data_IF_849339056354
#
_entry.id   IF_849339056354
#
_cell.length_a   1.000
_cell.length_b   1.000
_cell.length_c   1.000
_cell.angle_alpha   90.00
_cell.angle_beta   90.00
_cell.angle_gamma   90.00
#
_symmetry.space_group_name_H-M   'P 1'
#
loop_
_entity.id
_entity.type
_entity.pdbx_description
1 polymer ?
#
# COMPACT_ATOMS: atom_id res chain seq x y z
N UNK A 1 -12.55 -10.76 14.23
CA UNK A 1 -12.25 -10.08 13.28
C UNK A 1 -13.24 -8.56 13.34
N UNK A 2 -12.78 -7.39 13.93
CA UNK A 2 -13.55 -6.35 14.05
C UNK A 2 -13.67 -5.43 12.76
N UNK A 3 -14.82 -5.32 12.18
CA UNK A 3 -14.90 -4.60 11.03
C UNK A 3 -14.90 -3.56 11.15
N UNK A 4 -13.85 -2.28 10.76
CA UNK A 4 -14.02 -0.69 11.16
C UNK A 4 -14.61 -0.21 9.96
N UNK A 5 -15.21 0.95 10.37
CA UNK A 5 -15.87 1.47 8.89
C UNK A 5 -15.23 2.28 8.05
N UNK A 6 -15.15 2.08 6.94
CA UNK A 6 -14.19 2.46 6.00
C UNK A 6 -13.17 1.87 5.42
N UNK A 7 -12.95 0.40 6.15
CA UNK A 7 -12.54 -1.00 5.99
C UNK A 7 -13.02 -1.92 4.92
N UNK A 8 -12.92 -2.09 3.48
CA UNK A 8 -12.83 -2.89 2.48
C UNK A 8 -11.85 -4.55 2.83
N UNK A 9 -12.74 -5.11 2.19
CA UNK A 9 -11.71 -6.58 2.36
C UNK A 9 -11.61 -7.07 0.81
N UNK A 10 -10.58 -7.68 0.14
CA UNK A 10 -10.42 -8.13 -1.15
C UNK A 10 -10.87 -10.16 -0.88
N UNK A 11 -11.16 -10.79 -1.95
CA UNK A 11 -11.37 -12.07 -1.69
C UNK A 11 -9.76 -13.06 -0.82
N UNK A 12 -8.51 -12.11 -1.61
CA UNK A 12 -7.14 -12.98 -0.77
C UNK A 12 -7.18 -12.74 0.91
N UNK A 13 -8.52 -11.84 1.47
CA UNK A 13 -8.06 -11.70 3.21
C UNK A 13 -7.52 -10.30 2.78
N UNK A 14 -7.15 -9.33 2.25
CA UNK A 14 -6.62 -8.49 1.86
C UNK A 14 -7.56 -7.13 2.63
N UNK A 15 -6.99 -6.57 4.12
CA UNK A 15 -8.24 -5.04 4.38
C UNK A 15 -7.43 -4.05 3.70
N UNK A 16 -7.67 -3.08 3.46
CA UNK A 16 -7.29 -1.57 3.55
C UNK A 16 -8.67 -0.61 3.22
N UNK A 17 -8.46 0.47 3.09
CA UNK A 17 -8.74 1.72 3.46
C UNK A 17 -8.71 2.80 2.32
N UNK A 18 -9.45 3.63 1.54
CA UNK A 18 -9.16 4.33 0.73
C UNK A 18 -9.25 5.76 1.62
N UNK A 19 -7.94 6.28 1.95
CA UNK A 19 -8.33 7.98 2.82
C UNK A 19 -8.26 8.86 2.52
N UNK A 20 -7.74 8.91 1.03
CA UNK A 20 -7.98 10.11 0.29
C UNK A 20 -7.98 9.52 -1.47
N UNK A 21 -9.26 9.02 -2.06
CA UNK A 21 -9.34 8.86 -3.78
C UNK A 21 -8.85 9.50 -4.36
N UNK A 22 -7.53 9.08 -5.45
CA UNK A 22 -6.58 10.02 -6.44
C UNK A 22 -7.85 9.75 -7.51
N UNK A 23 -7.52 10.95 -8.71
CA UNK A 23 -8.38 10.81 -9.75
C UNK A 23 -7.94 10.36 -11.30
N UNK A 24 -6.43 9.93 -10.90
CA UNK A 24 -5.34 9.49 -12.15
C UNK A 24 -6.01 8.24 -12.26
N UNK A 25 -4.73 7.58 -13.59
CA UNK A 25 -5.23 6.30 -13.90
C UNK A 25 -4.89 5.07 -12.53
N UNK A 26 -5.55 4.22 -13.18
CA UNK A 26 -5.24 3.18 -12.31
C UNK A 26 -3.64 2.09 -12.67
N UNK A 27 -2.77 1.97 -12.09
CA UNK A 27 -2.01 1.47 -12.76
C UNK A 27 -2.11 0.13 -12.90
N UNK A 28 -1.67 -0.44 -13.99
CA UNK A 28 -1.26 -1.95 -14.76
C UNK A 28 -0.26 -2.34 -13.84
N UNK A 29 -0.44 -3.81 -13.73
CA UNK A 29 0.67 -4.85 -13.63
C UNK A 29 2.05 -4.50 -14.48
N UNK A 30 2.14 -4.12 -15.28
CA UNK A 30 3.13 -3.75 -16.37
C UNK A 30 4.09 -2.29 -16.14
N UNK A 31 3.18 -1.90 -15.07
CA UNK A 31 3.50 -0.39 -14.65
C UNK A 31 4.54 -0.15 -14.27
N UNK A 32 5.80 1.37 -13.68
CA UNK A 32 6.22 1.20 -12.62
C UNK A 32 5.26 2.33 -11.61
N UNK A 33 5.43 2.20 -10.29
CA UNK A 33 4.80 2.94 -9.20
C UNK A 33 6.23 4.27 -8.11
N UNK A 34 6.00 5.34 -8.22
CA UNK A 34 6.27 5.76 -7.70
C UNK A 34 5.83 6.08 -5.98
N UNK A 35 6.16 6.12 -4.81
CA UNK A 35 5.54 6.12 -3.77
C UNK A 35 6.10 6.52 -2.46
N UNK A 36 5.76 7.14 -1.34
CA UNK A 36 5.87 7.12 -0.06
C UNK A 36 4.83 6.25 0.43
N UNK A 37 5.67 5.66 1.80
CA UNK A 37 5.12 4.63 2.63
C UNK A 37 5.69 4.44 4.04
N UNK A 38 4.89 3.66 4.16
CA UNK A 38 5.16 3.21 5.77
C UNK A 38 5.43 2.26 5.89
N UNK A 39 6.23 1.25 6.47
CA UNK A 39 5.40 -0.59 6.39
C UNK A 39 5.73 -0.23 8.58
N UNK A 40 4.55 -1.05 8.85
CA UNK A 40 4.57 -1.19 10.44
C UNK A 40 3.76 -2.71 10.39
N UNK A 41 4.69 -3.27 11.92
CA UNK A 41 3.95 -4.59 12.32
C UNK A 41 2.53 -4.14 13.07
N UNK A 42 2.16 -5.04 13.62
CA UNK A 42 1.08 -5.40 14.16
C UNK A 42 0.54 -4.00 15.67
N UNK A 43 2.23 -4.38 15.89
CA UNK A 43 2.27 -4.00 17.59
C UNK A 43 2.77 -2.29 16.93
N UNK A 44 2.48 -2.19 16.26
CA UNK A 44 3.04 -0.30 15.75
C UNK A 44 4.60 -0.09 15.08
N UNK A 45 5.54 -0.92 15.30
CA UNK A 45 6.80 -1.00 15.26
C UNK A 45 7.15 -0.63 13.48
N UNK A 46 7.52 0.27 13.43
CA UNK A 46 8.12 0.74 12.15
C UNK A 46 9.16 -0.51 11.79
N UNK A 47 8.84 -0.99 10.54
CA UNK A 47 10.07 -2.07 9.64
C UNK A 47 10.89 -1.27 8.72
N UNK A 48 9.76 -0.43 8.26
CA UNK A 48 10.27 0.41 6.62
C UNK A 48 9.54 1.33 6.07
N UNK A 49 10.53 2.53 5.96
CA UNK A 49 9.44 3.90 5.69
C UNK A 49 10.38 5.18 4.63
N UNK A 50 9.64 5.00 3.55
CA UNK A 50 10.08 5.85 2.53
C UNK A 50 10.20 7.72 3.18
N UNK A 51 9.11 7.56 3.76
CA UNK A 51 9.16 9.35 4.45
C UNK A 51 10.24 9.45 5.17
N UNK A 52 10.78 8.09 5.50
CA UNK A 52 11.72 8.56 7.24
C UNK A 52 13.15 8.90 6.17
N UNK A 53 12.89 8.20 5.19
CA UNK A 53 14.31 8.73 4.25
C UNK A 53 14.45 9.56 3.68
N UNK A 54 12.99 10.60 3.60
CA UNK A 54 13.36 12.10 2.64
C UNK A 54 12.70 11.44 1.38
N UNK A 55 12.65 10.50 0.65
CA UNK A 55 12.71 10.34 -0.52
C UNK A 55 12.18 9.15 -1.33
N UNK A 56 10.93 9.35 -2.49
CA UNK A 56 10.19 8.26 -2.69
C UNK A 56 10.81 6.78 -3.33
N UNK A 57 10.22 6.27 -3.21
CA UNK A 57 10.86 4.85 -3.43
C UNK A 57 9.82 4.58 -5.05
N UNK A 58 10.50 3.50 -5.74
CA UNK A 58 10.30 3.15 -7.19
C UNK A 58 10.21 1.55 -7.41
N UNK A 59 8.94 1.23 -7.79
CA UNK A 59 8.51 -0.58 -7.99
C UNK A 59 7.94 -0.61 -8.80
N UNK A 60 8.69 -1.93 -9.92
CA UNK A 60 7.15 -2.57 -11.02
C UNK A 60 6.54 -3.16 -10.05
N UNK A 61 4.86 -2.91 -10.40
CA UNK A 61 3.62 -3.34 -9.60
C UNK A 61 3.90 -4.90 -9.67
N UNK A 62 4.47 -5.88 -10.66
CA UNK A 62 4.64 -6.93 -10.36
C UNK A 62 5.66 -7.34 -9.54
N UNK A 63 6.58 -6.80 -8.77
CA UNK A 63 7.77 -7.12 -7.77
C UNK A 63 7.41 -6.55 -6.29
N UNK A 64 6.59 -6.25 -5.87
CA UNK A 64 5.86 -6.12 -5.10
C UNK A 64 5.53 -7.55 -4.28
N UNK A 65 5.06 -7.70 -3.39
CA UNK A 65 4.63 -8.46 -2.58
C UNK A 65 3.17 -8.33 -2.92
N UNK A 66 2.10 -10.17 -3.03
CA UNK A 66 1.32 -10.36 -3.23
C UNK A 66 -0.01 -9.34 -2.74
N UNK A 67 -0.06 -8.37 -1.44
CA UNK A 67 -1.70 -7.60 -1.38
C UNK A 67 -0.92 -6.01 -1.93
N UNK A 68 -0.05 -5.83 -2.91
CA UNK A 68 0.43 -4.41 -2.93
C UNK A 68 0.52 -4.05 -4.76
N UNK A 69 0.23 -5.27 -5.63
CA UNK A 69 0.32 -5.48 -7.13
C UNK A 69 -1.14 -5.28 -7.72
#
# INVERSE_FOLDING_TARGET
MRRREGVSSTESGLQFSVITQGEGPIPSRQDRVRVHYTGKLIDGSVFDSSVARGEPAEFPVSGVIPGLD
#
